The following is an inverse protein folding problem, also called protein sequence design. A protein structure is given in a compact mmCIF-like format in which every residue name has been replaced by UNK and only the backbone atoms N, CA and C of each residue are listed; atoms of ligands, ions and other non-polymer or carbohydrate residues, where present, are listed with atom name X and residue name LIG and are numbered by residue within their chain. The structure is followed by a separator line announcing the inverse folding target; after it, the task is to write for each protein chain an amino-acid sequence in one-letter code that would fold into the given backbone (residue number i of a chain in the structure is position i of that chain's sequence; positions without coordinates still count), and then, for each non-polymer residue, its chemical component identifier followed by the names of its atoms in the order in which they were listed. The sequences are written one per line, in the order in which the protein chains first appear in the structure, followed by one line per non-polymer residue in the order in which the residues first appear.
data_IF_330910690114
#
_entry.id   IF_330910690114
#
_cell.length_a   1.000
_cell.length_b   1.000
_cell.length_c   1.000
_cell.angle_alpha   90.00
_cell.angle_beta   90.00
_cell.angle_gamma   90.00
#
_symmetry.space_group_name_H-M   'P 1'
#
loop_
_entity.id
_entity.type
_entity.pdbx_description
1 polymer ?
#
# COMPACT_ATOMS: atom_id res chain seq x y z
N UNK A 1 10.62 -4.29 -21.13
CA UNK A 1 11.51 -4.24 -19.68
C UNK A 1 12.48 -5.10 -19.16
N UNK A 2 13.43 -4.78 -18.76
CA UNK A 2 14.56 -5.52 -17.96
C UNK A 2 14.09 -5.65 -16.94
N UNK A 3 13.73 -6.78 -16.10
CA UNK A 3 12.61 -7.16 -15.18
C UNK A 3 13.88 -6.69 -13.95
N UNK A 4 15.30 -7.57 -13.67
CA UNK A 4 16.03 -7.26 -12.79
C UNK A 4 16.66 -6.31 -12.31
N UNK A 5 17.09 -5.29 -13.89
CA UNK A 5 17.27 -4.12 -14.35
C UNK A 5 16.40 -2.97 -12.92
N UNK A 6 15.22 -3.39 -13.29
CA UNK A 6 14.26 -2.50 -13.41
C UNK A 6 14.07 -2.65 -11.51
N UNK A 7 14.04 -3.86 -11.09
CA UNK A 7 13.19 -4.19 -9.35
C UNK A 7 14.50 -3.42 -8.38
N UNK A 8 15.91 -3.60 -9.25
CA UNK A 8 16.92 -3.15 -8.20
C UNK A 8 16.99 -1.80 -7.96
N UNK A 9 16.95 -1.03 -9.30
CA UNK A 9 16.79 0.32 -9.53
C UNK A 9 15.73 1.02 -8.98
N UNK A 10 14.97 -0.10 -8.65
CA UNK A 10 13.42 0.73 -7.96
C UNK A 10 13.49 0.59 -6.40
N UNK A 11 13.98 -0.28 -5.96
CA UNK A 11 13.80 -0.67 -5.18
C UNK A 11 15.09 -0.39 -4.09
N UNK A 12 16.27 -0.19 -4.41
CA UNK A 12 17.47 0.45 -4.23
C UNK A 12 17.76 -0.94 -3.10
N UNK A 13 19.01 0.05 -2.23
CA UNK A 13 19.74 -1.19 -1.59
C UNK A 13 19.27 -1.32 -0.28
N UNK A 14 18.10 -1.28 0.25
CA UNK A 14 17.23 -1.70 1.13
C UNK A 14 16.57 -3.65 0.87
N UNK A 15 16.42 -3.21 -0.29
CA UNK A 15 15.74 -5.01 -0.72
C UNK A 15 16.91 -5.98 -1.36
N UNK A 16 16.87 -6.78 -1.81
CA UNK A 16 17.70 -8.31 -2.43
C UNK A 16 16.50 -8.61 -3.14
N UNK A 17 17.28 -8.37 -4.42
CA UNK A 17 16.26 -9.77 -5.74
C UNK A 17 17.75 -10.80 -5.52
N UNK A 18 16.63 -12.08 -5.64
CA UNK A 18 17.24 -13.36 -6.19
C UNK A 18 16.63 -14.01 -7.38
N UNK A 19 16.85 -14.70 -7.86
CA UNK A 19 16.35 -15.94 -8.42
C UNK A 19 16.53 -17.28 -8.05
N UNK A 20 15.47 -18.20 -8.04
CA UNK A 20 15.34 -19.49 -7.48
C UNK A 20 15.68 -20.45 -8.23
N UNK A 21 15.98 -21.74 -7.74
CA UNK A 21 16.18 -22.40 -9.23
C UNK A 21 14.35 -23.12 -9.92
N UNK A 22 13.92 -22.44 -9.46
CA UNK A 22 12.44 -22.49 -10.50
C UNK A 22 12.34 -21.36 -10.74
N UNK A 23 12.98 -20.23 -11.50
CA UNK A 23 13.51 -19.15 -12.38
C UNK A 23 12.04 -18.51 -11.52
N UNK A 24 11.69 -18.51 -10.11
CA UNK A 24 10.75 -16.88 -9.36
C UNK A 24 11.72 -15.89 -9.16
N UNK A 25 11.78 -14.84 -9.48
CA UNK A 25 12.15 -13.63 -8.75
C UNK A 25 11.98 -13.43 -7.11
N UNK A 26 12.46 -13.74 -6.51
CA UNK A 26 12.36 -13.40 -5.06
C UNK A 26 12.68 -11.64 -4.38
N UNK A 27 12.32 -10.99 -3.57
CA UNK A 27 12.82 -9.84 -2.86
C UNK A 27 12.68 -9.92 -1.78
N UNK A 28 13.19 -9.90 -0.95
CA UNK A 28 14.13 -9.48 0.21
C UNK A 28 14.15 -8.73 0.86
N UNK A 29 14.57 -8.10 2.37
CA UNK A 29 14.39 -7.12 3.32
C UNK A 29 15.78 -7.40 3.60
N UNK A 30 16.89 -6.14 3.96
CA UNK A 30 18.31 -6.61 4.15
C UNK A 30 17.38 -6.58 5.97
N UNK A 31 18.31 -7.25 6.74
CA UNK A 31 18.47 -7.15 8.34
C UNK A 31 18.84 -5.63 8.41
N UNK A 32 20.29 -5.25 7.72
CA UNK A 32 20.60 -4.41 8.13
C UNK A 32 21.47 -3.48 6.55
N UNK A 33 21.24 -2.37 6.71
CA UNK A 33 21.91 -1.82 5.20
C UNK A 33 23.49 -2.27 5.15
N UNK A 34 24.11 -2.98 6.03
CA UNK A 34 25.18 -2.61 5.72
C UNK A 34 26.23 -4.85 6.24
N UNK A 35 25.06 -5.14 5.34
CA UNK A 35 25.21 -6.51 5.03
C UNK A 35 24.35 -7.25 4.00
N UNK A 36 24.50 -8.64 3.83
CA UNK A 36 23.70 -9.39 3.07
C UNK A 36 22.62 -10.15 3.70
N UNK A 37 23.06 -9.82 4.97
CA UNK A 37 21.88 -10.26 5.49
C UNK A 37 20.43 -10.23 5.43
N UNK A 38 19.10 -11.26 5.14
CA UNK A 38 18.30 -11.26 4.33
C UNK A 38 17.37 -11.54 5.90
N UNK A 39 15.91 -11.21 5.83
CA UNK A 39 14.84 -11.97 6.59
C UNK A 39 14.43 -12.91 5.74
N UNK A 40 14.61 -14.49 5.95
CA UNK A 40 14.88 -15.70 5.03
C UNK A 40 12.69 -15.99 5.34
N UNK A 41 12.21 -14.98 6.75
CA UNK A 41 10.86 -15.66 7.16
C UNK A 41 9.90 -14.83 6.30
N UNK A 42 10.05 -13.73 5.85
CA UNK A 42 9.27 -13.00 5.10
C UNK A 42 9.92 -12.14 4.36
N UNK A 43 9.12 -12.76 2.43
CA UNK A 43 9.62 -12.30 1.22
C UNK A 43 8.66 -12.24 0.39
N UNK A 44 8.56 -11.60 -1.00
CA UNK A 44 7.52 -11.36 -2.21
C UNK A 44 8.42 -11.77 -3.30
N UNK A 45 7.91 -12.87 -4.23
CA UNK A 45 8.10 -13.41 -4.84
C UNK A 45 7.13 -13.09 -6.58
N UNK A 46 7.70 -13.18 -7.49
CA UNK A 46 6.63 -13.32 -8.83
C UNK A 46 7.06 -14.71 -9.52
N UNK A 47 6.18 -15.46 -9.96
CA UNK A 47 6.08 -16.47 -10.21
C UNK A 47 5.67 -16.78 -11.86
N UNK A 48 6.20 -17.72 -12.55
CA UNK A 48 5.09 -17.80 -13.72
C UNK A 48 4.60 -19.12 -13.79
N UNK A 49 3.49 -19.12 -13.80
CA UNK A 49 2.59 -20.87 -13.73
C UNK A 49 2.16 -21.07 -14.87
N UNK A 50 2.01 -19.84 -16.04
CA UNK A 50 2.08 -20.38 -17.49
C UNK A 50 2.60 -19.19 -17.82
N UNK A 51 2.87 -19.35 -19.64
CA UNK A 51 3.02 -18.46 -20.39
C UNK A 51 2.39 -16.73 -20.50
N UNK A 52 1.02 -17.03 -19.88
CA UNK A 52 0.73 -15.74 -19.32
C UNK A 52 -0.13 -15.64 -18.22
N UNK A 53 1.03 -16.00 -17.17
CA UNK A 53 0.00 -15.98 -15.72
C UNK A 53 1.07 -15.64 -14.71
N UNK A 54 1.39 -14.80 -14.66
CA UNK A 54 2.61 -14.62 -13.48
C UNK A 54 1.79 -14.00 -12.00
N UNK A 55 1.91 -15.00 -11.43
CA UNK A 55 1.23 -14.44 -9.80
C UNK A 55 2.68 -13.85 -8.82
N UNK A 56 1.98 -12.86 -8.15
CA UNK A 56 2.33 -11.87 -7.10
C UNK A 56 2.37 -13.08 -5.84
N UNK A 57 3.62 -13.67 -5.14
CA UNK A 57 2.98 -14.90 -4.23
C UNK A 57 4.14 -13.82 -2.50
N UNK A 58 3.00 -13.40 -1.55
CA UNK A 58 3.81 -13.59 -0.44
C UNK A 58 4.16 -14.58 -0.03
N UNK A 59 5.59 -15.35 1.09
CA UNK A 59 5.43 -16.15 2.15
C UNK A 59 5.93 -15.39 3.07
N UNK A 60 5.24 -16.16 4.42
CA UNK A 60 5.10 -15.90 5.07
C UNK A 60 6.15 -16.93 6.27
N UNK A 61 6.73 -17.00 7.11
CA UNK A 61 7.13 -18.70 7.83
C UNK A 61 6.74 -19.51 7.02
N UNK A 62 7.76 -19.72 5.88
CA UNK A 62 7.02 -21.23 5.04
C UNK A 62 6.11 -21.11 3.92
N UNK A 63 4.87 -19.89 4.76
CA UNK A 63 3.72 -20.48 3.84
C UNK A 63 3.23 -19.27 2.66
N UNK A 64 3.27 -19.69 1.36
CA UNK A 64 2.99 -19.01 -0.03
C UNK A 64 1.36 -18.55 0.15
N UNK A 65 1.04 -17.63 -0.37
CA UNK A 65 0.25 -16.75 -0.11
C UNK A 65 -0.18 -15.82 -1.28
N UNK A 66 -0.64 -16.57 -2.55
CA UNK A 66 -1.13 -15.47 -4.00
C UNK A 66 -2.03 -14.34 -3.62
N UNK A 67 -0.82 -13.00 -3.87
CA UNK A 67 -1.86 -12.21 -3.66
C UNK A 67 -2.41 -11.08 -4.89
N UNK A 68 -2.06 -11.91 -6.09
CA UNK A 68 -2.26 -11.65 -6.97
C UNK A 68 -1.89 -12.25 -8.56
N UNK A 69 -2.67 -12.34 -9.33
CA UNK A 69 -2.62 -12.75 -10.67
C UNK A 69 -2.10 -11.88 -11.75
N UNK A 70 -1.07 -11.84 -12.59
CA UNK A 70 -1.17 -11.05 -13.89
C UNK A 70 -0.96 -11.80 -15.14
N UNK A 71 -1.55 -10.72 -16.10
CA UNK A 71 -1.31 -11.78 -17.67
C UNK A 71 0.04 -11.39 -18.28
N UNK A 72 0.80 -10.46 -17.58
CA UNK A 72 1.61 -9.89 -18.60
C UNK A 72 3.37 -9.57 -17.32
N UNK A 73 4.42 -10.08 -18.18
CA UNK A 73 5.18 -10.55 -17.04
C UNK A 73 5.90 -8.93 -16.42
N UNK A 74 5.79 -8.02 -17.42
CA UNK A 74 6.49 -6.50 -16.74
C UNK A 74 4.81 -5.65 -15.89
N UNK A 75 4.09 -6.15 -15.78
CA UNK A 75 2.71 -5.85 -15.07
C UNK A 75 3.13 -6.18 -13.98
N UNK A 76 3.43 -7.88 -13.85
CA UNK A 76 3.72 -8.58 -12.79
C UNK A 76 5.03 -8.22 -11.92
N UNK A 77 5.77 -8.02 -12.33
CA UNK A 77 7.06 -7.14 -12.29
C UNK A 77 7.14 -6.04 -11.22
N UNK A 78 6.09 -4.97 -11.53
CA UNK A 78 6.28 -3.88 -11.27
C UNK A 78 4.98 -4.03 -9.91
N UNK A 79 3.75 -5.11 -9.96
CA UNK A 79 2.74 -5.16 -9.33
C UNK A 79 4.05 -5.71 -7.72
N UNK A 80 4.79 -6.91 -7.90
CA UNK A 80 5.76 -7.52 -7.14
C UNK A 80 7.00 -6.16 -6.37
N UNK A 81 7.50 -5.42 -6.94
CA UNK A 81 8.35 -4.63 -6.83
C UNK A 81 7.17 -3.06 -5.75
N UNK A 82 6.17 -2.86 -6.42
CA UNK A 82 5.07 -1.78 -5.48
C UNK A 82 4.41 -2.55 -3.97
N UNK A 83 4.57 -4.39 -4.49
CA UNK A 83 3.99 -4.69 -2.84
C UNK A 83 5.37 -5.28 -2.23
N UNK A 84 6.39 -5.55 -2.29
CA UNK A 84 7.84 -5.44 -1.57
C UNK A 84 8.37 -4.07 -0.87
N UNK A 85 7.66 -3.07 -1.66
CA UNK A 85 7.65 -1.87 -1.04
C UNK A 85 7.03 -1.15 0.07
N UNK A 86 5.79 -1.39 -0.35
CA UNK A 86 5.01 -0.76 0.79
C UNK A 86 4.92 -2.17 1.43
N UNK A 87 4.72 -3.47 1.79
CA UNK A 87 4.32 -4.54 2.47
C UNK A 87 5.92 -4.77 3.47
N UNK A 88 6.96 -4.83 2.58
CA UNK A 88 8.59 -5.37 3.51
C UNK A 88 9.15 -3.97 3.60
N UNK A 89 8.43 -2.96 3.20
CA UNK A 89 9.49 -2.06 3.10
C UNK A 89 8.95 -0.76 4.73
N UNK A 90 7.76 -0.97 4.99
CA UNK A 90 7.44 -0.06 5.83
C UNK A 90 6.93 1.19 5.89
N UNK A 91 5.90 1.66 6.28
CA UNK A 91 5.68 3.01 6.29
C UNK A 91 5.89 3.48 7.35
N UNK A 92 7.09 4.74 7.19
CA UNK A 92 7.89 5.22 9.07
C UNK A 92 6.49 5.81 9.55
N UNK A 93 6.26 5.57 10.59
CA UNK A 93 5.31 5.86 11.51
C UNK A 93 5.38 7.67 12.38
N UNK A 94 5.00 8.33 11.82
CA UNK A 94 5.13 9.53 12.65
C UNK A 94 4.38 9.70 13.71
N UNK A 95 5.06 9.70 15.11
CA UNK A 95 4.35 9.15 16.24
C UNK A 95 3.79 10.97 16.94
N UNK A 96 4.73 11.73 16.37
CA UNK A 96 4.18 13.09 16.35
C UNK A 96 3.00 13.23 16.46
N UNK A 97 2.62 13.22 14.74
CA UNK A 97 1.44 13.46 14.26
C UNK A 97 0.40 12.33 15.00
N UNK A 98 0.52 11.43 15.04
CA UNK A 98 -0.60 10.43 15.89
C UNK A 98 -0.99 10.39 17.29
N UNK A 99 0.14 11.25 18.25
CA UNK A 99 -0.11 11.73 19.78
C UNK A 99 -1.28 13.02 18.95
N UNK A 100 -0.73 14.14 18.24
CA UNK A 100 -1.63 15.03 17.97
C UNK A 100 -3.25 14.63 17.51
N UNK A 101 -3.39 13.60 17.13
CA UNK A 101 -4.58 13.02 16.76
C UNK A 101 -5.12 12.35 17.97
N UNK A 102 -4.86 11.81 18.65
CA UNK A 102 -5.04 11.28 20.00
C UNK A 102 -5.91 12.40 20.77
N UNK A 103 -4.95 13.16 21.00
CA UNK A 103 -4.93 14.14 21.93
C UNK A 103 -6.87 15.06 21.40
N UNK A 104 -7.15 15.07 20.08
CA UNK A 104 -7.93 15.95 19.30
C UNK A 104 -9.66 15.17 19.98
N UNK A 105 -10.20 15.94 20.61
CA UNK A 105 -11.99 15.54 21.17
C UNK A 105 -12.60 15.30 19.83
N UNK A 106 -13.88 14.32 20.27
CA UNK A 106 -14.71 13.33 19.05
C UNK A 106 -15.40 14.33 17.99
N UNK A 107 -15.42 15.60 18.58
CA UNK A 107 -15.99 16.13 17.60
C UNK A 107 -15.13 17.23 16.80
N UNK A 108 -13.65 17.32 16.98
CA UNK A 108 -12.43 18.47 16.53
C UNK A 108 -12.57 18.35 15.10
N UNK A 109 -13.14 18.10 14.50
CA UNK A 109 -13.13 17.79 12.64
C UNK A 109 -12.10 18.69 11.84
N UNK A 110 -12.51 20.16 12.28
CA UNK A 110 -11.86 21.32 11.75
C UNK A 110 -10.25 20.71 11.70
N UNK A 111 -9.99 20.69 12.68
CA UNK A 111 -8.42 20.73 13.40
C UNK A 111 -7.78 19.30 12.54
N UNK A 112 -8.78 18.53 13.06
CA UNK A 112 -8.19 17.08 11.77
C UNK A 112 -7.94 17.41 10.57
N UNK A 113 -9.10 18.17 9.78
CA UNK A 113 -9.03 18.14 8.67
C UNK A 113 -7.53 19.42 8.37
N UNK A 114 -7.01 20.29 9.01
CA UNK A 114 -6.27 21.00 9.18
C UNK A 114 -4.94 20.05 9.31
N UNK A 115 -4.91 19.24 10.30
CA UNK A 115 -3.55 17.92 10.27
C UNK A 115 -3.51 17.95 9.27
N UNK A 116 -4.63 16.62 8.49
CA UNK A 116 -4.30 15.94 7.44
C UNK A 116 -3.84 16.70 6.12
N UNK A 117 -4.25 17.90 6.10
CA UNK A 117 -4.35 18.66 5.05
C UNK A 117 -2.43 19.44 5.00
N UNK A 118 -2.13 19.59 6.08
CA UNK A 118 -0.64 19.74 6.38
C UNK A 118 0.32 18.88 6.22
N UNK A 119 -0.11 17.44 6.43
CA UNK A 119 0.59 16.08 6.03
C UNK A 119 0.91 15.80 5.20
N UNK A 120 -0.73 15.34 5.10
CA UNK A 120 -1.51 14.27 3.47
C UNK A 120 -1.33 14.87 2.36
N UNK A 121 -1.83 15.95 2.60
CA UNK A 121 -2.63 17.15 0.93
C UNK A 121 -3.90 16.51 0.96
N UNK A 122 -4.57 17.14 0.20
CA UNK A 122 -6.17 16.76 0.34
C UNK A 122 -6.16 15.89 -0.79
N UNK A 123 -5.45 15.25 -1.82
CA UNK A 123 -5.73 14.18 -2.27
C UNK A 123 -6.11 13.23 -2.38
N UNK A 124 -5.68 12.23 -0.77
CA UNK A 124 -5.54 10.89 -0.74
C UNK A 124 -6.77 11.09 0.68
N UNK A 125 -7.30 11.40 1.06
CA UNK A 125 -8.59 12.08 2.01
C UNK A 125 -9.66 12.77 2.28
N UNK A 126 -10.68 12.46 2.74
CA UNK A 126 -11.84 13.13 2.74
C UNK A 126 -12.56 12.95 4.26
N UNK A 127 -13.19 13.98 4.58
CA UNK A 127 -14.26 14.47 5.57
C UNK A 127 -15.49 13.95 5.26
N UNK A 128 -16.43 13.70 5.49
CA UNK A 128 -18.13 13.55 5.52
C UNK A 128 -18.25 13.96 3.84
N UNK A 129 -17.60 13.90 2.94
CA UNK A 129 -17.70 14.05 2.14
C UNK A 129 -17.27 12.55 0.76
N UNK A 130 -18.26 12.08 -0.35
CA UNK A 130 -17.22 10.70 -0.72
C UNK A 130 -16.09 11.81 -1.85
N UNK A 131 -14.92 11.20 -1.80
CA UNK A 131 -14.24 11.45 -2.77
C UNK A 131 -13.66 10.29 -3.36
N UNK A 132 -13.15 9.99 -4.94
CA UNK A 132 -12.79 8.69 -5.38
C UNK A 132 -11.25 9.07 -5.36
N UNK A 133 -10.57 7.51 -5.20
CA UNK A 133 -9.65 7.34 -4.67
C UNK A 133 -9.01 8.05 -3.92
N UNK A 134 -9.06 8.09 -2.38
CA UNK A 134 -9.07 8.51 -1.57
C UNK A 134 -9.56 8.00 -0.78
N UNK A 135 -9.15 8.25 0.96
CA UNK A 135 -9.86 7.48 2.14
C UNK A 135 -10.47 8.39 2.90
N UNK A 136 -12.30 7.60 2.86
CA UNK A 136 -13.10 8.60 3.67
C UNK A 136 -13.53 8.73 4.81
N UNK A 137 -13.98 9.42 5.13
CA UNK A 137 -14.22 9.12 6.80
C UNK A 137 -15.84 9.69 6.86
N UNK A 138 -16.43 8.85 7.01
CA UNK A 138 -18.12 9.25 7.22
C UNK A 138 -18.64 8.80 8.65
N UNK A 139 -19.82 9.49 8.95
CA UNK A 139 -20.72 8.94 9.96
C UNK A 139 -21.48 7.50 9.87
N UNK A 140 -21.20 7.04 10.82
CA UNK A 140 -22.29 5.83 10.75
C UNK A 140 -23.51 5.57 11.35
N UNK A 141 -24.63 4.79 11.16
CA UNK A 141 -25.81 5.09 12.17
C UNK A 141 -25.83 4.40 13.58
N UNK A 142 -24.58 3.84 13.94
CA UNK A 142 -24.22 4.11 15.19
C UNK A 142 -23.65 5.83 15.67
N UNK A 143 -24.63 6.05 17.04
CA UNK A 143 -24.25 7.40 17.57
C UNK A 143 -22.85 7.76 17.92
N UNK A 144 -22.35 8.40 17.79
CA UNK A 144 -20.77 9.04 17.88
C UNK A 144 -19.64 7.84 17.09
N UNK A 145 -20.24 7.10 16.19
CA UNK A 145 -19.42 6.92 15.79
C UNK A 145 -19.09 6.40 13.81
N UNK A 146 -17.80 5.98 13.09
CA UNK A 146 -17.36 6.78 12.08
C UNK A 146 -17.12 5.00 11.51
N UNK A 147 -17.65 5.48 10.27
CA UNK A 147 -16.92 4.26 8.89
C UNK A 147 -16.01 4.77 8.29
N UNK A 148 -14.59 4.04 7.93
CA UNK A 148 -13.74 4.36 7.18
C UNK A 148 -13.59 3.69 6.00
N UNK A 149 -13.31 4.16 4.46
CA UNK A 149 -13.01 3.24 3.33
C UNK A 149 -12.15 4.26 2.29
N UNK A 150 -11.72 3.20 1.28
CA UNK A 150 -11.27 3.62 0.12
C UNK A 150 -12.73 3.75 -0.38
N UNK A 151 -13.04 4.73 -1.71
CA UNK A 151 -13.66 4.55 -2.27
C UNK A 151 -12.78 4.29 -3.85
N UNK A 152 -13.34 3.32 -5.00
CA UNK A 152 -12.60 2.75 -5.93
C UNK A 152 -13.19 4.15 -6.98
N UNK A 153 -12.48 4.12 -8.08
CA UNK A 153 -12.85 4.91 -9.23
C UNK A 153 -14.18 4.42 -9.99
N UNK A 154 -14.84 3.16 -10.07
CA UNK A 154 -15.69 2.16 -9.65
C UNK A 154 -16.71 2.70 -8.71
N UNK A 155 -16.36 3.46 -7.99
CA UNK A 155 -17.39 4.01 -6.54
C UNK A 155 -17.70 2.41 -6.00
N UNK A 156 -16.57 1.59 -5.94
CA UNK A 156 -17.02 0.60 -4.80
C UNK A 156 -16.17 1.18 -3.27
N UNK A 157 -17.04 0.71 -2.47
CA UNK A 157 -16.58 0.90 -1.28
C UNK A 157 -15.73 -0.09 -0.71
N UNK A 158 -14.53 -0.11 -0.34
CA UNK A 158 -13.95 -1.27 1.00
C UNK A 158 -13.48 -0.66 1.71
N UNK A 159 -14.16 -1.11 2.77
CA UNK A 159 -14.11 -0.87 4.13
C UNK A 159 -13.04 -1.45 4.91
N UNK A 160 -12.01 -0.62 5.56
CA UNK A 160 -11.51 -0.93 6.44
C UNK A 160 -11.97 -1.00 8.08
N UNK A 161 -12.74 -0.11 8.52
CA UNK A 161 -13.59 -0.14 9.49
C UNK A 161 -14.77 0.33 9.73
N UNK A 162 -15.30 -0.62 10.21
CA UNK A 162 -16.92 0.14 10.77
C UNK A 162 -17.25 0.55 12.00
N UNK A 163 -18.05 1.25 12.59
CA UNK A 163 -18.36 1.85 13.71
C UNK A 163 -16.99 1.98 14.66
N UNK A 164 -16.42 3.26 14.61
CA UNK A 164 -15.06 3.50 15.37
C UNK A 164 -15.37 4.85 15.75
N UNK A 165 -15.13 4.57 17.23
CA UNK A 165 -15.11 6.13 17.87
C UNK A 165 -13.99 6.54 17.42
N UNK A 166 -14.00 8.13 17.55
CA UNK A 166 -13.14 8.94 17.74
C UNK A 166 -12.32 9.08 19.35
N UNK A 167 -11.33 9.35 19.40
CA UNK A 167 -10.29 10.02 18.05
C UNK A 167 -9.51 8.98 17.20
N UNK A 168 -9.82 7.54 17.73
CA UNK A 168 -9.49 5.93 17.13
C UNK A 168 -9.36 6.34 15.52
N UNK A 169 -10.79 6.17 15.03
CA UNK A 169 -10.95 6.71 14.16
C UNK A 169 -10.03 7.86 13.03
N UNK A 170 -9.46 8.70 13.58
CA UNK A 170 -8.69 9.51 12.97
C UNK A 170 -7.48 9.14 13.08
N UNK A 171 -6.64 8.66 13.99
CA UNK A 171 -5.46 7.40 13.77
C UNK A 171 -5.71 6.89 12.12
N UNK A 172 -6.94 5.95 12.19
CA UNK A 172 -6.91 4.65 10.90
C UNK A 172 -6.95 6.02 10.09
N UNK A 173 -7.85 7.41 9.39
CA UNK A 173 -7.74 7.78 8.68
C UNK A 173 -6.40 8.14 8.23
N UNK A 174 -5.79 8.91 9.14
CA UNK A 174 -4.06 9.13 8.77
C UNK A 174 -3.39 7.70 8.33
N UNK A 175 -3.03 6.87 8.68
CA UNK A 175 -2.53 6.22 8.96
C UNK A 175 -2.79 5.18 7.04
N UNK A 176 -4.15 5.46 6.54
CA UNK A 176 -4.32 4.51 5.66
C UNK A 176 -4.40 5.41 4.49
N UNK A 177 -4.37 6.94 4.91
CA UNK A 177 -4.01 8.19 3.97
C UNK A 177 -2.55 8.39 3.80
N UNK A 178 -1.91 8.07 4.75
CA UNK A 178 -0.20 7.75 4.32
C UNK A 178 0.07 7.04 3.76
N UNK A 179 -0.42 5.68 3.99
CA UNK A 179 -0.51 4.83 2.91
C UNK A 179 -0.84 4.74 1.40
N UNK A 180 -1.72 5.43 1.40
CA UNK A 180 -2.17 5.66 -0.51
C UNK A 180 -1.29 6.51 -0.78
N UNK A 181 -1.09 7.53 -0.15
CA UNK A 181 -0.05 8.74 -0.71
C UNK A 181 0.94 7.89 -1.29
N UNK A 182 2.06 7.05 -0.70
CA UNK A 182 2.57 6.46 -0.57
C UNK A 182 2.71 5.46 -1.77
N UNK A 183 1.54 4.52 -2.24
CA UNK A 183 1.32 3.96 -2.96
C UNK A 183 1.19 4.50 -4.38
N UNK A 184 0.05 6.00 -4.50
CA UNK A 184 0.80 7.09 -5.70
C UNK A 184 1.80 7.23 -6.14
N UNK A 185 2.41 7.60 -5.51
CA UNK A 185 4.21 7.88 -5.31
C UNK A 185 4.63 7.37 -5.91
N UNK A 186 4.76 5.53 -5.36
CA UNK A 186 5.10 4.84 -6.52
C UNK A 186 4.39 4.53 -7.45
N UNK A 187 3.65 4.13 -7.80
CA UNK A 187 2.59 3.77 -9.12
C UNK A 187 3.24 5.16 -10.41
N UNK A 188 3.51 6.31 -9.58
CA UNK A 188 4.39 7.55 -10.66
C UNK A 188 5.34 7.00 -11.03
N UNK A 189 6.00 6.89 -10.46
CA UNK A 189 7.48 6.23 -10.34
C UNK A 189 7.85 5.14 -11.22
N UNK A 190 6.88 4.10 -10.98
CA UNK A 190 6.63 3.20 -12.02
C UNK A 190 6.29 3.46 -13.89
N UNK A 191 5.39 4.31 -14.01
CA UNK A 191 4.93 4.62 -14.75
C UNK A 191 6.09 5.21 -15.58
N UNK A 192 6.98 5.63 -15.25
CA UNK A 192 8.60 6.13 -16.34
C UNK A 192 8.93 4.76 -17.04
N UNK A 193 8.53 3.51 -16.52
CA UNK A 193 9.21 2.19 -17.33
C UNK A 193 8.26 1.75 -17.78
N UNK A 194 6.76 1.56 -17.38
CA UNK A 194 6.07 0.74 -18.15
C UNK A 194 4.65 1.81 -18.39
N UNK A 195 3.78 1.57 -19.77
CA UNK A 195 2.73 2.26 -18.93
C UNK A 195 1.43 1.37 -18.25
N UNK A 196 1.25 1.70 -17.53
CA UNK A 196 0.10 1.70 -16.78
C UNK A 196 -1.43 1.94 -16.58
N UNK A 197 -2.62 1.08 -16.85
CA UNK A 197 -3.65 1.12 -17.29
C UNK A 197 -4.85 1.51 -15.94
N UNK A 198 -5.74 2.56 -16.33
CA UNK A 198 -6.56 2.39 -14.88
C UNK A 198 -6.90 1.22 -14.10
N UNK A 199 -6.95 0.22 -14.88
CA UNK A 199 -7.38 -1.26 -14.21
C UNK A 199 -6.58 -1.86 -13.66
N UNK A 200 -5.53 -1.74 -14.11
CA UNK A 200 -4.36 -2.06 -13.29
C UNK A 200 -3.72 -1.37 -11.66
N UNK A 201 -4.51 -0.22 -12.12
CA UNK A 201 -3.76 0.78 -11.03
C UNK A 201 -4.77 0.63 -9.59
N UNK A 202 -6.17 0.45 -10.19
CA UNK A 202 -7.38 0.25 -9.69
C UNK A 202 -7.03 -1.18 -8.66
N UNK A 203 -6.67 -2.66 -9.31
CA UNK A 203 -6.47 -3.40 -8.84
C UNK A 203 -5.23 -3.27 -7.76
N UNK A 204 -4.05 -2.66 -8.29
CA UNK A 204 -2.68 -3.07 -7.49
C UNK A 204 -3.54 -2.05 -6.32
N UNK A 205 -4.03 -0.86 -6.16
CA UNK A 205 -4.37 -0.13 -5.11
C UNK A 205 -5.35 -1.04 -4.14
N UNK A 206 -6.32 -1.86 -4.92
CA UNK A 206 -7.26 -2.26 -3.67
C UNK A 206 -6.08 -3.46 -2.92
N UNK A 207 -5.21 -4.14 -3.59
CA UNK A 207 -4.35 -5.36 -3.11
C UNK A 207 -3.27 -5.02 -1.93
N UNK A 208 -2.89 -3.75 -2.32
CA UNK A 208 -1.55 -2.71 -1.45
C UNK A 208 -2.25 -2.04 -0.59
N UNK A 209 -3.53 -1.52 -0.31
CA UNK A 209 -4.16 -0.94 0.43
C UNK A 209 -4.86 -1.45 2.20
N UNK A 210 -5.16 -2.63 1.76
CA UNK A 210 -5.22 -3.73 3.25
C UNK A 210 -3.91 -4.28 3.58
#
# INVERSE_FOLDING_TARGET
MDQNKFLTSFLGDFFVVTVNKDNNIEVYTRISNRTDMIDPEIFVMLSEKSKSSYEVIVVQRGKPRTVATFSEIGVGTVALALYARIRLGGVSKDEEIQNKLLELESNDFDKLNEILLGVIGDEYFSIFNKKKYAINLERSDVKETYNIYYLTGENEEIYFVKDREAPNCFLVVYNFSEKLKAIFKYLNECQKYIALDEEFKDKIIKILIH
#
